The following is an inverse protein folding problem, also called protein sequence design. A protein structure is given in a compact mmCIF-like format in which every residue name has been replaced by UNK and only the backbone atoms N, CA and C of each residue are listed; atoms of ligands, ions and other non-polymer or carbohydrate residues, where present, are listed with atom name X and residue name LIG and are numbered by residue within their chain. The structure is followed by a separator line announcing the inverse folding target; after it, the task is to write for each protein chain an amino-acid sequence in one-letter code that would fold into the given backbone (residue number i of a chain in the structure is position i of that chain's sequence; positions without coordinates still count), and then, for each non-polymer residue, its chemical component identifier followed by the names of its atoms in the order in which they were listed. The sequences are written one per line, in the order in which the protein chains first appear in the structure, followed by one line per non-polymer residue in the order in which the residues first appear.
data_IF_577692528389
#
_entry.id   IF_577692528389
#
_cell.length_a   1.000
_cell.length_b   1.000
_cell.length_c   1.000
_cell.angle_alpha   90.00
_cell.angle_beta   90.00
_cell.angle_gamma   90.00
#
_symmetry.space_group_name_H-M   'P 1'
#
loop_
_entity.id
_entity.type
_entity.pdbx_description
1 polymer ?
#
# COMPACT_ATOMS: atom_id res chain seq x y z
N UNK A 1 23.99 -4.97 5.20
CA UNK A 1 23.38 -5.99 6.10
C UNK A 1 22.67 -7.13 5.81
N UNK A 2 22.61 -8.48 6.51
CA UNK A 2 21.74 -9.38 6.39
C UNK A 2 20.17 -9.23 5.98
N UNK A 3 19.40 -9.68 5.13
CA UNK A 3 18.16 -9.67 4.46
C UNK A 3 17.69 -10.47 5.61
N UNK A 4 16.11 -9.18 5.91
CA UNK A 4 15.37 -9.44 7.23
C UNK A 4 14.64 -10.95 6.62
N UNK A 5 14.69 -11.95 7.19
CA UNK A 5 13.54 -13.28 7.30
C UNK A 5 12.66 -13.40 8.36
N UNK A 6 11.65 -13.45 8.19
CA UNK A 6 10.61 -13.75 9.45
C UNK A 6 10.01 -15.45 9.32
N UNK A 7 9.30 -16.21 10.21
CA UNK A 7 9.38 -17.39 10.33
C UNK A 7 7.88 -17.44 9.72
N UNK A 8 7.19 -16.65 8.96
CA UNK A 8 6.28 -16.41 8.52
C UNK A 8 6.80 -16.58 6.27
N UNK A 9 5.98 -17.03 5.42
CA UNK A 9 6.30 -16.86 4.23
C UNK A 9 4.79 -16.82 2.87
N UNK A 10 4.87 -17.32 1.80
CA UNK A 10 4.13 -17.17 1.01
C UNK A 10 3.09 -17.57 0.94
N UNK A 11 2.79 -19.01 1.74
CA UNK A 11 1.64 -19.49 2.12
C UNK A 11 0.98 -19.01 3.53
N UNK A 12 1.52 -17.87 4.66
CA UNK A 12 1.13 -17.29 5.55
C UNK A 12 -0.23 -16.58 5.49
N UNK A 13 -1.08 -17.00 6.51
CA UNK A 13 -1.95 -16.18 5.75
C UNK A 13 -2.36 -14.66 7.10
N UNK A 14 -3.22 -13.47 6.91
CA UNK A 14 -3.05 -12.02 8.08
C UNK A 14 -3.52 -13.08 9.02
N UNK A 15 -3.85 -13.88 8.98
CA UNK A 15 -4.68 -14.69 10.86
C UNK A 15 -3.44 -15.07 11.40
N UNK A 16 -2.46 -16.03 10.43
CA UNK A 16 -1.42 -16.54 11.29
C UNK A 16 -0.50 -15.36 11.77
N UNK A 17 -0.22 -14.51 10.81
CA UNK A 17 0.59 -13.26 10.90
C UNK A 17 0.22 -12.42 12.34
N UNK A 18 -0.90 -12.37 12.63
CA UNK A 18 -1.41 -11.37 13.55
C UNK A 18 -1.73 -12.53 14.98
N UNK A 19 -1.42 -13.19 15.02
CA UNK A 19 -1.74 -14.22 15.76
C UNK A 19 -0.93 -14.04 17.19
N UNK A 20 -1.66 -13.58 18.77
CA UNK A 20 -1.02 -13.44 19.40
C UNK A 20 -0.69 -11.94 20.01
N UNK A 21 -1.22 -11.21 18.84
CA UNK A 21 -0.49 -9.89 18.73
C UNK A 21 -2.31 -8.95 19.46
N UNK A 22 -1.39 -8.16 20.63
CA UNK A 22 -2.94 -7.10 20.83
C UNK A 22 -2.94 -5.68 20.54
N UNK A 23 -3.98 -5.28 19.48
CA UNK A 23 -3.87 -3.87 19.14
C UNK A 23 -4.46 -3.04 20.03
N UNK A 24 -5.24 -4.00 21.14
CA UNK A 24 -6.32 -2.61 22.15
C UNK A 24 -5.54 -1.60 22.52
N UNK A 25 -6.74 -0.69 22.08
CA UNK A 25 -5.85 0.95 21.84
C UNK A 25 -5.21 1.42 20.54
N UNK A 26 -4.87 0.55 19.48
CA UNK A 26 -4.29 1.18 18.43
C UNK A 26 -5.51 0.90 17.60
N UNK A 27 -5.05 2.25 16.81
CA UNK A 27 -6.11 3.49 15.81
C UNK A 27 -5.49 2.91 14.25
N UNK A 28 -5.73 2.12 13.21
CA UNK A 28 -5.66 1.94 11.95
C UNK A 28 -6.54 2.56 10.49
N UNK A 29 -6.47 3.17 9.55
CA UNK A 29 -6.86 3.31 8.32
C UNK A 29 -6.35 2.58 7.80
N UNK A 30 -6.99 1.71 6.75
CA UNK A 30 -6.95 1.00 5.78
C UNK A 30 -7.82 1.55 4.37
N UNK A 31 -6.60 2.54 3.08
CA UNK A 31 -7.56 2.70 2.32
C UNK A 31 -7.74 1.21 1.59
N UNK A 32 -9.33 1.62 0.84
CA UNK A 32 -10.03 0.41 0.12
C UNK A 32 -9.76 -0.81 0.83
N UNK A 33 -9.56 -0.68 2.41
CA UNK A 33 -10.15 -2.18 3.21
C UNK A 33 -12.00 -2.27 3.25
N UNK A 34 -12.36 -2.33 1.65
CA UNK A 34 -13.93 -2.61 1.92
C UNK A 34 -13.79 -4.15 0.92
N UNK A 35 -12.91 -4.53 0.81
CA UNK A 35 -12.56 -5.64 -0.83
C UNK A 35 -11.26 -6.33 -0.81
N UNK A 36 -10.72 -6.98 -1.29
CA UNK A 36 -10.14 -8.20 -1.68
C UNK A 36 -8.81 -8.32 -0.27
N UNK A 37 -8.05 -7.86 -0.94
CA UNK A 37 -6.45 -7.81 0.23
C UNK A 37 -6.86 -6.66 1.35
N UNK A 38 -7.35 -5.56 1.06
CA UNK A 38 -8.01 -4.74 2.32
C UNK A 38 -8.76 -5.20 3.29
N UNK A 39 -9.58 -5.62 2.48
CA UNK A 39 -10.53 -6.23 4.09
C UNK A 39 -10.46 -7.38 4.43
N UNK A 40 -9.16 -8.34 4.10
CA UNK A 40 -8.80 -9.17 4.82
C UNK A 40 -7.28 -8.20 5.84
N UNK A 41 -7.15 -7.23 5.12
CA UNK A 41 -5.78 -6.33 6.32
C UNK A 41 -6.43 -5.71 7.40
N UNK A 42 -7.96 -4.89 7.21
CA UNK A 42 -8.51 -4.60 8.03
C UNK A 42 -9.58 -5.63 9.34
N UNK A 43 -9.89 -7.12 8.56
CA UNK A 43 -10.32 -7.85 9.52
C UNK A 43 -9.12 -8.24 10.08
N UNK A 44 -8.09 -8.39 9.64
CA UNK A 44 -7.19 -9.28 10.59
C UNK A 44 -6.71 -7.77 11.94
N UNK A 45 -6.36 -6.86 11.59
CA UNK A 45 -6.55 -5.92 12.44
C UNK A 45 -7.41 -5.30 13.65
N UNK A 46 -8.50 -5.64 13.02
CA UNK A 46 -9.92 -5.09 13.84
C UNK A 46 -9.86 -6.95 14.95
N UNK A 47 -9.53 -7.66 14.47
CA UNK A 47 -9.60 -9.52 15.03
C UNK A 47 -8.32 -9.05 16.35
N UNK A 48 -7.73 -8.59 16.13
CA UNK A 48 -6.25 -7.92 17.37
C UNK A 48 -7.08 -7.10 18.43
N UNK A 49 -8.19 -6.38 18.02
CA UNK A 49 -8.31 -5.80 19.22
C UNK A 49 -8.33 -4.13 18.25
N UNK A 50 -7.64 -3.55 17.12
CA UNK A 50 -7.43 -2.53 16.57
C UNK A 50 -8.78 -1.48 16.53
N UNK A 51 -8.93 -0.42 16.71
CA UNK A 51 -9.87 0.71 16.07
C UNK A 51 -9.46 0.80 14.86
N UNK A 52 -10.55 0.42 13.43
CA UNK A 52 -10.07 0.17 12.45
C UNK A 52 -11.32 1.43 11.44
N UNK A 53 -10.66 2.13 10.44
CA UNK A 53 -11.22 3.21 9.61
C UNK A 53 -10.86 2.40 8.78
N UNK A 54 -11.69 2.05 7.85
CA UNK A 54 -11.86 1.97 6.50
C UNK A 54 -11.99 2.77 5.01
N UNK A 55 -11.45 3.09 4.35
CA UNK A 55 -12.01 4.23 3.45
C UNK A 55 -12.30 3.44 1.82
N UNK A 56 -13.52 4.44 1.71
CA UNK A 56 -14.43 3.36 0.04
C UNK A 56 -14.74 5.03 -0.86
N UNK A 57 -14.87 4.94 -1.62
CA UNK A 57 -15.57 6.08 -2.68
C UNK A 57 -17.25 6.29 -2.50
N UNK A 58 -17.58 5.36 -2.12
CA UNK A 58 -19.51 5.29 -2.50
C UNK A 58 -19.81 4.64 -0.55
N UNK A 59 -20.88 4.83 -0.39
CA UNK A 59 -21.31 4.51 0.75
C UNK A 59 -21.63 2.77 1.00
N UNK A 60 -21.20 1.98 -0.21
CA UNK A 60 -22.09 0.57 -0.40
C UNK A 60 -20.96 -0.03 0.64
N UNK A 61 -19.86 0.58 0.83
CA UNK A 61 -18.96 0.23 2.20
C UNK A 61 -18.67 -0.52 3.33
N UNK A 62 -21.12 -0.20 3.98
CA UNK A 62 -21.21 -0.64 4.95
C UNK A 62 -21.41 -1.94 4.89
N UNK A 63 -21.65 -3.08 4.19
CA UNK A 63 -21.73 -4.21 4.43
C UNK A 63 -20.54 -5.10 4.78
N UNK A 64 -19.58 -4.67 4.00
CA UNK A 64 -18.05 -4.70 4.22
C UNK A 64 -17.71 -4.71 5.76
N UNK A 65 -17.98 -3.34 6.20
CA UNK A 65 -18.16 -2.89 7.84
C UNK A 65 -18.74 -4.02 8.80
N UNK A 66 -19.93 -4.05 8.93
CA UNK A 66 -21.14 -5.21 8.99
C UNK A 66 -20.11 -6.14 8.92
N UNK A 67 -19.53 -7.10 8.28
CA UNK A 67 -19.03 -8.75 7.79
C UNK A 67 -17.34 -8.58 8.80
N UNK A 68 -17.22 -7.71 8.75
CA UNK A 68 -16.05 -7.70 9.82
C UNK A 68 -16.45 -7.34 11.52
N UNK A 69 -17.16 -7.06 11.48
CA UNK A 69 -17.42 -6.83 12.99
C UNK A 69 -18.08 -7.89 13.32
N UNK A 70 -19.30 -8.54 12.60
CA UNK A 70 -19.53 -10.12 12.43
C UNK A 70 -18.73 -10.86 12.68
N UNK A 71 -17.64 -10.97 11.70
CA UNK A 71 -16.50 -12.04 12.00
C UNK A 71 -15.38 -12.27 13.13
N UNK A 72 -15.08 -11.11 13.56
CA UNK A 72 -14.25 -10.34 14.53
C UNK A 72 -14.72 -9.63 15.89
N UNK A 73 -15.83 -9.73 16.28
CA UNK A 73 -16.84 -9.65 17.48
C UNK A 73 -16.28 -7.91 17.36
N UNK A 74 -15.80 -7.47 17.13
CA UNK A 74 -14.78 -5.67 17.06
C UNK A 74 -15.94 -4.62 16.92
N UNK A 75 -16.51 -3.63 17.24
CA UNK A 75 -17.78 -2.85 16.99
C UNK A 75 -17.10 -1.68 16.76
N UNK A 76 -15.39 -1.64 16.43
CA UNK A 76 -14.82 -0.60 16.58
C UNK A 76 -14.06 -0.49 15.25
N UNK A 77 -14.97 -0.71 14.02
CA UNK A 77 -14.47 -0.50 12.94
C UNK A 77 -15.65 0.56 12.08
N UNK A 78 -15.17 1.45 11.70
CA UNK A 78 -16.14 2.30 10.67
C UNK A 78 -15.66 2.46 9.36
N UNK A 79 -16.74 2.82 8.28
CA UNK A 79 -16.04 3.27 7.17
C UNK A 79 -16.32 4.58 7.22
N UNK A 80 -14.81 5.67 6.18
CA UNK A 80 -15.55 7.09 6.02
C UNK A 80 -14.79 6.78 4.54
N UNK A 81 -15.81 8.36 4.18
CA UNK A 81 -15.48 8.52 2.38
C UNK A 81 -13.89 9.20 2.11
N UNK A 82 -13.42 8.53 1.05
CA UNK A 82 -12.49 9.24 0.74
C UNK A 82 -12.05 8.65 -0.45
N UNK A 83 -12.10 9.76 -1.20
CA UNK A 83 -11.08 9.99 -3.46
C UNK A 83 -9.92 10.11 -3.17
N UNK A 84 -9.18 9.52 -3.40
CA UNK A 84 -7.60 9.74 -4.07
C UNK A 84 -7.47 10.00 -5.47
N UNK A 85 -8.29 10.50 -5.66
CA UNK A 85 -8.33 11.54 -6.89
C UNK A 85 -8.75 12.81 -6.62
N UNK A 86 -9.26 13.19 -5.73
CA UNK A 86 -9.81 14.77 -5.40
C UNK A 86 -8.84 14.83 -3.93
N UNK A 87 -7.73 16.13 -4.17
CA UNK A 87 -7.18 16.70 -3.08
C UNK A 87 -8.38 17.34 -2.18
N UNK A 88 -9.43 17.89 -2.33
CA UNK A 88 -9.92 18.43 -0.95
C UNK A 88 -10.79 17.28 -0.36
N UNK A 89 -11.22 16.01 -0.90
CA UNK A 89 -11.77 15.07 -0.22
C UNK A 89 -10.57 14.65 0.46
N UNK A 90 -9.10 14.47 0.59
CA UNK A 90 -8.13 14.21 1.34
C UNK A 90 -7.83 14.76 1.96
N UNK A 91 -7.91 16.19 1.91
CA UNK A 91 -7.77 17.28 2.84
C UNK A 91 -8.82 17.24 3.77
N UNK A 92 -9.93 17.13 3.81
CA UNK A 92 -11.06 16.94 4.08
C UNK A 92 -10.92 15.88 5.38
N UNK A 93 -10.81 14.67 5.19
CA UNK A 93 -10.28 13.57 5.20
C UNK A 93 -9.20 14.03 6.58
N UNK A 94 -8.16 14.16 6.03
CA UNK A 94 -7.13 14.96 6.99
C UNK A 94 -7.62 15.65 8.36
N UNK A 95 -8.21 16.72 7.87
CA UNK A 95 -8.66 18.07 8.86
C UNK A 95 -9.77 17.32 10.04
N UNK A 96 -10.62 16.11 9.33
CA UNK A 96 -11.39 15.59 10.34
C UNK A 96 -10.96 14.60 11.22
N UNK A 97 -9.66 14.00 10.80
CA UNK A 97 -9.10 12.84 12.13
C UNK A 97 -8.33 13.58 13.39
N UNK A 98 -8.52 13.30 14.23
CA UNK A 98 -8.26 13.35 15.80
C UNK A 98 -7.45 12.61 16.72
N UNK A 99 -6.62 12.79 16.99
CA UNK A 99 -5.69 11.55 17.80
C UNK A 99 -4.85 10.63 17.37
N UNK A 100 -3.85 9.87 17.31
CA UNK A 100 -2.85 9.24 17.17
C UNK A 100 -3.86 8.59 16.23
N UNK A 101 -2.86 8.61 15.31
CA UNK A 101 -2.42 7.02 14.06
C UNK A 101 -1.57 6.23 14.09
N UNK A 102 -1.57 5.39 14.78
CA UNK A 102 -0.77 4.08 14.86
C UNK A 102 -0.19 3.31 13.44
N UNK A 103 -1.33 2.83 12.57
CA UNK A 103 -1.38 1.99 11.41
C UNK A 103 -1.98 2.74 10.38
N UNK A 104 -1.05 3.28 9.23
CA UNK A 104 -1.51 3.25 7.65
C UNK A 104 -1.24 2.39 7.22
N UNK A 105 -2.30 2.02 6.24
CA UNK A 105 -2.25 0.64 5.03
C UNK A 105 -2.69 1.67 3.75
N UNK A 106 -2.02 2.45 2.98
CA UNK A 106 -2.25 2.66 1.53
C UNK A 106 -1.96 1.23 0.93
N UNK A 107 -3.34 1.05 0.89
CA UNK A 107 -3.80 -0.30 -0.42
C UNK A 107 -5.06 -0.17 -1.43
N UNK A 108 -5.44 1.00 -1.38
CA UNK A 108 -6.37 1.30 -2.41
C UNK A 108 -5.83 1.08 -3.87
N UNK A 109 -6.13 0.96 -4.85
CA UNK A 109 -5.47 1.43 -6.01
C UNK A 109 -6.13 0.99 -7.49
N UNK A 110 -5.87 1.00 -8.33
CA UNK A 110 -6.57 0.86 -10.05
C UNK A 110 -5.23 0.43 -10.23
N UNK A 111 -5.70 -1.01 -11.52
CA UNK A 111 -4.40 -1.28 -12.36
C UNK A 111 -5.05 -1.91 -13.95
N UNK A 112 -4.18 -0.46 -14.91
CA UNK A 112 -4.36 -1.66 -16.05
C UNK A 112 -5.55 -0.99 -16.98
N UNK A 113 -5.51 0.40 -16.71
CA UNK A 113 -6.85 1.25 -17.10
C UNK A 113 -6.59 1.09 -18.91
N UNK A 114 -7.99 1.39 -19.50
CA UNK A 114 -7.18 0.71 -20.80
C UNK A 114 -7.08 1.64 -21.32
N UNK A 115 -7.34 3.12 -21.29
CA UNK A 115 -7.54 4.33 -21.71
C UNK A 115 -6.53 5.23 -20.49
N UNK A 116 -6.12 6.36 -21.41
CA UNK A 116 -5.20 7.20 -20.26
C UNK A 116 -6.64 7.92 -19.83
N UNK A 117 -6.63 8.46 -18.81
CA UNK A 117 -7.49 9.01 -18.03
C UNK A 117 -6.71 10.35 -16.89
N UNK A 118 -7.09 10.93 -16.64
CA UNK A 118 -6.55 12.25 -16.32
C UNK A 118 -7.84 12.68 -15.02
N UNK A 119 -7.36 13.15 -13.96
CA UNK A 119 -7.65 14.17 -12.97
C UNK A 119 -8.19 15.02 -13.43
N UNK A 120 -8.99 16.09 -12.52
CA UNK A 120 -9.33 17.37 -12.80
C UNK A 120 -8.18 18.19 -12.68
N UNK A 121 -6.59 17.98 -12.03
CA UNK A 121 -5.63 18.65 -12.20
C UNK A 121 -4.78 17.88 -13.30
N UNK A 122 -5.19 17.29 -14.29
CA UNK A 122 -4.40 16.44 -15.72
C UNK A 122 -3.36 15.35 -14.84
N UNK A 123 -3.54 14.72 -13.89
CA UNK A 123 -3.11 13.53 -13.79
C UNK A 123 -3.36 12.67 -13.74
N UNK A 124 -2.28 11.78 -14.86
CA UNK A 124 -2.73 10.25 -14.94
C UNK A 124 -3.23 9.29 -13.59
N UNK A 125 -4.35 8.76 -14.00
CA UNK A 125 -5.28 8.23 -12.92
C UNK A 125 -4.60 7.17 -11.51
N UNK A 126 -4.08 5.85 -12.23
CA UNK A 126 -2.96 5.23 -12.04
C UNK A 126 -2.20 5.89 -11.00
N UNK A 127 -1.48 6.73 -11.50
CA UNK A 127 -0.26 7.62 -10.71
C UNK A 127 -1.04 8.37 -9.24
N UNK A 128 -2.08 8.95 -10.07
CA UNK A 128 -3.12 9.98 -8.92
C UNK A 128 -3.50 9.11 -7.37
N UNK A 129 -4.15 7.44 -8.54
CA UNK A 129 -4.66 6.96 -7.09
C UNK A 129 -3.79 5.97 -6.25
N UNK A 130 -2.76 5.24 -6.73
CA UNK A 130 -1.77 4.50 -6.31
C UNK A 130 -1.12 5.39 -5.32
N UNK A 131 -0.74 5.99 -6.04
CA UNK A 131 0.54 7.02 -5.38
C UNK A 131 0.54 8.48 -4.99
N UNK A 132 -0.05 9.23 -5.69
CA UNK A 132 0.07 10.78 -5.08
C UNK A 132 -1.11 11.01 -4.39
N UNK A 133 -2.11 10.44 -4.38
CA UNK A 133 -3.61 10.56 -3.02
C UNK A 133 -2.81 10.32 -2.08
N UNK A 134 -1.85 8.84 -1.85
CA UNK A 134 -1.35 8.05 -0.49
C UNK A 134 -0.74 8.69 0.04
N UNK A 135 0.06 9.52 -0.87
CA UNK A 135 1.44 10.82 -0.96
C UNK A 135 0.65 11.75 0.18
N UNK A 136 -0.35 12.70 -0.39
CA UNK A 136 -1.11 13.49 0.13
C UNK A 136 -1.47 13.03 1.56
N UNK A 137 -2.23 11.77 1.67
CA UNK A 137 -3.06 11.11 2.78
C UNK A 137 -1.95 10.92 3.92
N UNK A 138 -0.92 10.31 3.81
CA UNK A 138 0.38 9.89 4.43
C UNK A 138 0.85 11.55 5.10
N UNK A 139 1.10 12.55 4.18
CA UNK A 139 1.76 13.57 4.75
C UNK A 139 0.96 14.41 5.69
N UNK A 140 -0.48 14.67 5.38
CA UNK A 140 -1.13 14.83 5.50
C UNK A 140 -1.68 14.74 7.35
N UNK A 141 -1.27 13.31 7.13
CA UNK A 141 -1.85 12.29 8.33
C UNK A 141 0.00 12.14 9.34
N UNK A 142 0.57 13.38 9.02
CA UNK A 142 2.29 13.06 9.46
C UNK A 142 2.14 13.41 11.00
N UNK A 143 1.69 14.43 11.47
CA UNK A 143 1.53 14.48 13.14
C UNK A 143 0.56 13.55 13.47
N UNK A 144 -0.24 13.06 13.39
CA UNK A 144 -1.40 11.82 13.66
C UNK A 144 -0.39 10.81 13.98
N UNK A 145 0.51 10.26 12.72
CA UNK A 145 1.54 9.33 13.06
C UNK A 145 2.62 9.15 14.29
N UNK A 146 3.15 10.87 13.80
CA UNK A 146 3.95 11.05 14.86
C UNK A 146 3.76 10.93 16.38
N UNK A 147 2.59 11.21 16.74
CA UNK A 147 1.79 11.20 17.82
C UNK A 147 1.24 9.78 18.84
N UNK A 148 1.23 8.70 17.92
CA UNK A 148 1.45 7.28 17.94
C UNK A 148 2.95 6.88 18.33
N UNK A 149 4.40 7.16 18.50
CA UNK A 149 4.82 6.38 19.55
C UNK A 149 5.45 4.99 18.67
N UNK A 150 5.72 5.12 17.52
CA UNK A 150 6.20 3.70 16.88
C UNK A 150 5.02 3.61 16.13
N UNK A 151 4.49 4.48 15.17
CA UNK A 151 3.38 4.24 13.73
C UNK A 151 4.15 3.95 12.45
N UNK A 152 3.65 3.13 12.02
CA UNK A 152 3.24 1.50 10.60
C UNK A 152 2.64 2.71 9.61
N UNK A 153 3.53 3.02 8.36
CA UNK A 153 2.68 3.28 7.20
C UNK A 153 3.42 1.71 6.12
N UNK A 154 2.79 1.52 5.75
CA UNK A 154 2.46 0.31 4.97
C UNK A 154 2.10 0.53 3.57
N UNK A 155 2.85 0.55 2.62
CA UNK A 155 2.73 0.86 1.10
C UNK A 155 2.25 -0.12 0.50
N UNK A 156 1.59 -0.45 -0.32
CA UNK A 156 1.14 -1.85 -1.07
C UNK A 156 1.12 -1.38 -2.66
N UNK A 157 2.69 -2.40 -2.91
CA UNK A 157 3.15 -1.82 -4.39
C UNK A 157 2.37 -3.33 -5.00
N UNK A 158 3.22 -3.91 -5.81
CA UNK A 158 3.42 -5.24 -6.74
C UNK A 158 4.42 -5.40 -7.35
N UNK A 159 4.74 -6.51 -8.24
CA UNK A 159 5.96 -6.78 -8.82
C UNK A 159 5.49 -6.17 -10.35
N UNK A 160 4.64 -5.46 -10.40
CA UNK A 160 4.31 -4.67 -11.89
C UNK A 160 5.66 -3.42 -11.37
N UNK A 161 5.85 -3.26 -10.44
CA UNK A 161 7.02 -2.61 -10.37
C UNK A 161 8.54 -2.49 -11.48
N UNK A 162 8.20 -3.54 -11.53
CA UNK A 162 9.60 -4.12 -12.45
C UNK A 162 9.38 -3.62 -13.63
N UNK A 163 7.81 -3.17 -14.58
CA UNK A 163 7.81 -3.08 -15.80
C UNK A 163 7.90 -1.66 -15.93
N UNK A 164 8.28 -0.63 -15.37
CA UNK A 164 8.49 0.82 -15.32
C UNK A 164 9.39 1.77 -14.03
N UNK A 165 10.53 1.73 -14.06
CA UNK A 165 10.69 3.47 -13.06
C UNK A 165 10.22 4.51 -13.26
N UNK A 166 10.10 4.89 -12.48
CA UNK A 166 9.47 6.32 -13.04
C UNK A 166 9.92 7.17 -13.74
N UNK A 167 9.06 8.08 -14.87
CA UNK A 167 9.25 8.46 -15.73
C UNK A 167 9.34 10.15 -15.72
N UNK A 168 10.29 10.62 -14.71
CA UNK A 168 10.40 12.08 -14.47
C UNK A 168 9.76 13.12 -15.52
N UNK A 169 10.01 13.29 -16.50
CA UNK A 169 10.40 13.98 -17.60
C UNK A 169 8.72 13.49 -18.11
N UNK A 170 8.04 12.74 -17.85
CA UNK A 170 6.98 12.86 -18.47
C UNK A 170 5.72 11.36 -17.79
N UNK A 171 6.06 11.96 -16.71
CA UNK A 171 4.69 11.15 -15.35
C UNK A 171 3.59 10.59 -16.56
N UNK A 172 2.90 12.04 -16.48
CA UNK A 172 1.48 12.06 -17.13
C UNK A 172 1.32 11.88 -18.31
N UNK A 173 2.49 11.28 -19.56
CA UNK A 173 1.98 10.82 -20.49
C UNK A 173 1.36 12.27 -21.84
N UNK A 174 2.02 12.93 -21.55
CA UNK A 174 2.14 14.26 -22.18
C UNK A 174 2.22 13.91 -23.45
N UNK A 175 3.56 13.27 -23.69
CA UNK A 175 3.96 13.32 -24.80
C UNK A 175 4.55 11.71 -25.45
N UNK A 176 4.82 10.93 -23.97
CA UNK A 176 4.84 9.32 -25.33
C UNK A 176 3.41 8.65 -25.14
N UNK A 177 3.64 7.55 -26.03
CA UNK A 177 2.41 6.92 -26.10
C UNK A 177 1.84 5.85 -24.65
N UNK A 178 0.43 6.31 -24.21
CA UNK A 178 -0.22 5.48 -23.35
C UNK A 178 -0.05 3.73 -23.37
N UNK A 179 0.42 3.51 -22.20
CA UNK A 179 0.25 1.63 -22.30
C UNK A 179 -0.06 1.36 -20.85
N UNK A 180 -1.17 1.11 -20.56
CA UNK A 180 -1.74 0.24 -19.59
C UNK A 180 -0.87 -0.73 -18.24
N UNK A 181 -0.58 -1.08 -18.70
CA UNK A 181 0.56 -1.73 -17.56
C UNK A 181 1.78 -0.82 -17.47
N UNK A 182 2.54 -0.08 -17.84
CA UNK A 182 3.17 0.49 -17.92
C UNK A 182 3.59 1.59 -17.09
N UNK A 183 2.06 2.11 -17.11
CA UNK A 183 1.49 3.32 -16.40
C UNK A 183 1.50 2.56 -14.66
N UNK A 184 0.84 1.54 -14.50
CA UNK A 184 0.56 0.67 -13.33
C UNK A 184 1.76 0.26 -12.90
N UNK A 185 2.43 0.04 -13.32
CA UNK A 185 4.17 -0.42 -13.09
C UNK A 185 4.72 1.00 -12.32
N UNK A 186 4.57 2.03 -13.17
CA UNK A 186 5.36 2.93 -12.94
C UNK A 186 4.88 3.79 -11.70
N UNK A 187 3.29 3.79 -11.63
CA UNK A 187 2.73 3.85 -10.23
C UNK A 187 3.36 3.13 -9.11
N UNK A 188 3.45 1.88 -9.45
CA UNK A 188 4.10 0.54 -8.09
C UNK A 188 5.39 0.96 -7.95
N UNK A 189 6.40 1.64 -8.74
CA UNK A 189 7.20 1.94 -8.53
C UNK A 189 7.33 3.20 -7.46
N UNK A 190 6.73 3.87 -7.56
CA UNK A 190 6.20 5.59 -6.95
C UNK A 190 6.40 5.04 -5.70
N UNK A 191 4.89 4.05 -5.47
CA UNK A 191 4.51 3.42 -4.21
C UNK A 191 5.89 3.11 -3.49
N UNK A 192 6.65 2.08 -4.16
CA UNK A 192 7.75 1.60 -3.44
C UNK A 192 8.89 2.66 -2.90
N UNK A 193 9.40 3.77 -4.05
CA UNK A 193 10.01 4.48 -3.69
C UNK A 193 9.47 6.28 -2.52
N UNK A 194 7.85 5.91 -2.56
CA UNK A 194 7.23 6.66 -0.95
C UNK A 194 8.14 6.19 -0.24
N UNK A 195 7.56 5.36 0.49
CA UNK A 195 8.66 4.24 1.72
C UNK A 195 10.07 4.35 1.98
N UNK A 196 10.70 4.85 0.61
CA UNK A 196 12.24 5.24 1.07
C UNK A 196 11.78 6.50 1.20
N UNK A 197 11.17 7.43 0.74
CA UNK A 197 11.27 8.45 1.06
C UNK A 197 10.80 9.34 2.74
N UNK A 198 9.55 8.88 2.75
CA UNK A 198 9.05 8.39 4.29
C UNK A 198 10.21 8.09 5.37
N UNK A 199 11.21 6.95 4.93
CA UNK A 199 11.66 6.34 6.27
C UNK A 199 12.97 7.59 6.11
N UNK A 200 13.56 8.71 5.06
CA UNK A 200 14.56 9.16 5.12
C UNK A 200 14.24 10.72 6.19
N UNK A 201 12.63 11.39 5.63
CA UNK A 201 12.11 12.36 6.03
C UNK A 201 11.27 12.47 7.43
N UNK A 202 11.06 11.14 7.98
CA UNK A 202 10.25 10.61 9.20
C UNK A 202 11.01 9.86 10.22
N UNK A 203 12.34 9.77 10.44
CA UNK A 203 13.51 9.38 10.51
C UNK A 203 13.34 9.13 12.71
N UNK A 204 13.64 10.80 12.69
CA UNK A 204 13.37 11.15 13.99
C UNK A 204 11.75 11.49 14.90
N UNK A 205 10.88 10.96 13.70
CA UNK A 205 9.08 11.01 14.26
C UNK A 205 9.05 9.80 14.87
N UNK A 206 9.31 8.51 14.94
CA UNK A 206 9.29 7.09 15.54
C UNK A 206 8.19 6.88 14.32
N UNK A 207 8.23 7.03 13.45
CA UNK A 207 7.56 6.39 12.05
C UNK A 207 8.11 5.25 11.03
N UNK A 208 7.51 4.38 11.06
CA UNK A 208 8.85 3.60 10.39
C UNK A 208 7.45 2.91 8.82
N UNK A 209 8.18 3.29 7.73
CA UNK A 209 7.75 3.03 6.39
C UNK A 209 7.89 2.05 5.63
N UNK A 210 7.54 0.92 4.98
CA UNK A 210 7.77 0.06 4.30
C UNK A 210 6.83 -0.13 3.11
N UNK A 211 7.63 -0.47 1.87
CA UNK A 211 6.45 -1.44 1.15
C UNK A 211 6.84 -2.72 0.41
N UNK A 212 5.33 -2.99 0.12
CA UNK A 212 5.41 -4.68 -0.22
C UNK A 212 4.66 -5.03 -1.63
N UNK A 213 5.05 -6.33 -1.83
CA UNK A 213 4.15 -6.76 -2.96
C UNK A 213 3.35 -7.91 -2.54
N UNK A 214 1.80 -7.75 -2.49
CA UNK A 214 1.32 -9.25 -1.75
C UNK A 214 1.02 -10.28 -2.63
N UNK A 215 1.57 -10.21 -3.96
CA UNK A 215 1.72 -11.11 -5.10
C UNK A 215 0.55 -11.05 -5.81
N UNK A 216 -0.25 -12.49 -6.55
CA UNK A 216 -0.76 -12.49 -7.72
C UNK A 216 -2.35 -13.18 -6.98
N UNK A 217 -3.49 -12.11 -6.68
CA UNK A 217 -4.91 -12.70 -5.98
C UNK A 217 -5.55 -12.22 -6.95
N UNK A 218 -6.59 -13.40 -6.71
CA UNK A 218 -7.83 -12.97 -7.89
C UNK A 218 -8.93 -11.48 -7.24
N UNK A 219 -8.77 -10.24 -7.63
CA UNK A 219 -9.63 -9.42 -6.77
C UNK A 219 -10.31 -9.03 -8.27
N UNK A 220 -10.98 -7.42 -7.63
CA UNK A 220 -11.82 -6.47 -8.27
C UNK A 220 -10.74 -5.73 -8.92
N UNK A 221 -9.46 -5.71 -8.52
CA UNK A 221 -8.35 -4.90 -9.52
C UNK A 221 -8.07 -5.87 -10.58
N UNK A 222 -8.57 -6.73 -11.31
CA UNK A 222 -8.01 -7.41 -12.65
C UNK A 222 -9.23 -7.10 -13.43
N UNK A 223 -10.13 -6.12 -13.78
CA UNK A 223 -11.48 -6.14 -13.96
C UNK A 223 -11.28 -5.52 -15.78
N UNK A 224 -10.33 -5.17 -15.48
CA UNK A 224 -9.57 -4.56 -17.08
C UNK A 224 -8.66 -5.58 -17.92
N UNK A 225 -8.35 -6.28 -17.14
CA UNK A 225 -7.29 -7.35 -18.11
C UNK A 225 -7.80 -9.29 -17.84
N UNK A 226 -9.35 -8.80 -17.76
CA UNK A 226 -10.24 -10.30 -18.09
C UNK A 226 -9.92 -11.03 -17.05
N UNK A 227 -9.58 -10.29 -15.55
CA UNK A 227 -9.15 -11.64 -14.38
C UNK A 227 -8.30 -12.14 -14.36
N UNK A 228 -7.42 -12.65 -15.24
CA UNK A 228 -6.38 -13.35 -16.01
C UNK A 228 -5.27 -12.47 -14.99
N UNK A 229 -4.96 -13.60 -14.07
CA UNK A 229 -3.19 -12.93 -13.25
C UNK A 229 -2.01 -12.88 -13.61
N UNK A 230 -2.50 -14.01 -15.14
CA UNK A 230 -0.77 -13.66 -15.90
C UNK A 230 -0.28 -15.12 -15.17
N UNK A 231 -0.15 -15.61 -14.05
CA UNK A 231 0.39 -16.34 -13.41
C UNK A 231 0.01 -18.00 -13.31
N UNK A 232 0.58 -19.12 -13.00
CA UNK A 232 0.08 -20.37 -12.79
C UNK A 232 -0.69 -20.13 -11.61
N UNK A 233 -1.48 -21.32 -11.47
CA UNK A 233 -2.59 -21.24 -10.32
C UNK A 233 -2.17 -21.56 -9.20
N UNK A 234 -1.16 -22.39 -9.42
CA UNK A 234 -0.41 -22.64 -7.93
C UNK A 234 0.90 -21.64 -7.47
N UNK A 235 0.54 -20.48 -8.27
CA UNK A 235 1.84 -19.76 -8.11
C UNK A 235 0.20 -18.28 -7.37
N UNK A 236 -0.76 -18.19 -7.72
CA UNK A 236 -2.05 -17.46 -6.99
C UNK A 236 -1.97 -17.73 -5.53
N UNK A 237 -2.50 -16.77 -4.72
CA UNK A 237 -2.68 -16.92 -3.37
C UNK A 237 -4.27 -16.10 -2.92
N UNK A 238 -4.68 -16.82 -2.09
CA UNK A 238 -5.86 -16.00 -1.61
C UNK A 238 -5.87 -14.62 -0.90
N UNK A 239 -6.54 -14.06 -0.91
CA UNK A 239 -7.33 -12.60 -0.01
C UNK A 239 -6.52 -12.64 1.17
N UNK A 240 -6.65 -13.80 2.01
CA UNK A 240 -6.26 -13.60 3.40
C UNK A 240 -4.19 -14.07 3.13
N UNK A 241 -3.64 -14.60 2.34
CA UNK A 241 -2.47 -14.88 1.96
C UNK A 241 -1.76 -13.59 1.03
N UNK A 242 -2.23 -12.65 0.71
CA UNK A 242 -2.38 -11.81 -0.07
C UNK A 242 -2.24 -10.51 0.96
N UNK A 243 -2.95 -10.26 2.07
CA UNK A 243 -2.90 -9.63 3.61
C UNK A 243 -1.42 -9.80 4.02
N UNK A 244 -1.07 -11.31 4.08
CA UNK A 244 -0.27 -11.23 5.61
C UNK A 244 0.96 -10.38 5.42
N UNK A 245 1.45 -9.84 4.21
CA UNK A 245 2.92 -9.21 4.51
C UNK A 245 2.53 -7.79 4.62
N UNK A 246 1.34 -7.22 4.29
CA UNK A 246 0.77 -6.23 4.89
C UNK A 246 0.31 -6.10 6.61
N UNK A 247 0.11 -7.26 7.04
CA UNK A 247 -0.38 -7.66 8.20
C UNK A 247 0.87 -7.64 9.50
N UNK A 248 2.00 -8.38 8.56
CA UNK A 248 3.45 -8.05 9.13
C UNK A 248 3.73 -6.95 9.58
N UNK A 249 3.79 -5.84 8.41
CA UNK A 249 4.48 -4.90 8.10
C UNK A 249 4.07 -4.13 9.51
N UNK A 250 2.67 -4.35 9.45
CA UNK A 250 1.67 -2.88 10.34
C UNK A 250 1.79 -3.21 11.75
N UNK A 251 2.08 -4.23 11.90
CA UNK A 251 2.10 -5.41 13.84
C UNK A 251 3.41 -5.76 14.33
N UNK A 252 4.03 -6.68 13.31
CA UNK A 252 4.91 -7.57 13.76
C UNK A 252 6.12 -6.77 14.83
N UNK A 253 6.57 -7.09 15.77
CA UNK A 253 7.56 -6.31 16.78
C UNK A 253 8.86 -6.56 16.27
N UNK A 254 8.86 -8.06 16.02
CA UNK A 254 10.15 -7.88 14.79
C UNK A 254 10.66 -7.04 13.99
N UNK A 255 10.02 -5.96 13.37
CA UNK A 255 9.99 -4.60 12.42
C UNK A 255 9.53 -3.80 13.24
N UNK A 256 9.75 -3.38 14.25
CA UNK A 256 10.06 -2.53 14.77
C UNK A 256 10.44 -1.36 14.89
N UNK A 257 11.98 -0.89 14.04
CA UNK A 257 12.73 -0.13 13.86
C UNK A 257 13.11 -0.58 12.09
N UNK A 258 12.41 -1.38 11.37
CA UNK A 258 12.50 -1.42 10.04
C UNK A 258 11.82 -0.66 9.00
N UNK A 259 12.80 0.40 8.23
CA UNK A 259 11.95 1.03 7.71
C UNK A 259 12.64 1.10 6.41
N UNK A 260 12.22 2.10 5.34
CA UNK A 260 12.26 2.22 3.88
C UNK A 260 12.92 0.64 3.23
N UNK A 261 12.37 -0.37 3.43
CA UNK A 261 12.61 -1.64 2.92
C UNK A 261 11.16 -1.74 1.78
N UNK A 262 11.51 -3.44 1.07
CA UNK A 262 10.61 -3.57 0.32
C UNK A 262 10.36 -5.60 0.82
N UNK A 263 9.18 -6.01 0.63
CA UNK A 263 8.76 -7.06 1.14
C UNK A 263 7.97 -7.86 -0.05
N UNK A 264 8.04 -9.41 0.41
CA UNK A 264 7.59 -9.97 -0.55
C UNK A 264 7.43 -11.41 0.04
N UNK A 265 6.26 -11.73 0.66
CA UNK A 265 6.09 -12.91 0.92
C UNK A 265 6.57 -13.35 2.73
N UNK A 266 6.49 -11.72 3.38
CA UNK A 266 6.67 -11.74 4.64
C UNK A 266 8.44 -11.76 4.68
N UNK A 267 9.26 -11.52 3.68
CA UNK A 267 10.46 -11.56 3.89
C UNK A 267 11.26 -10.19 3.38
N UNK A 268 12.19 -9.45 3.31
CA UNK A 268 12.80 -8.62 3.14
C UNK A 268 13.08 -9.19 1.10
N UNK A 269 12.85 -8.40 0.45
CA UNK A 269 13.11 -8.56 -1.11
C UNK A 269 14.57 -8.44 -1.27
N UNK A 270 15.18 -8.97 -2.39
CA UNK A 270 16.01 -8.64 -2.92
C UNK A 270 16.32 -7.77 -3.80
N UNK A 271 17.31 -7.02 -3.80
CA UNK A 271 17.96 -6.07 -4.98
C UNK A 271 18.17 -6.20 -5.84
N UNK A 272 17.50 -6.24 -7.15
CA UNK A 272 18.14 -6.40 -8.97
C UNK A 272 18.10 -5.26 -9.79
N UNK A 273 19.19 -5.53 -10.79
CA UNK A 273 19.21 -4.27 -11.14
C UNK A 273 18.98 -4.58 -12.86
N UNK A 274 18.79 -6.01 -12.85
CA UNK A 274 17.88 -6.72 -14.36
C UNK A 274 16.88 -7.16 -13.93
N UNK A 275 15.08 -6.80 -14.55
CA UNK A 275 14.31 -7.59 -14.04
C UNK A 275 13.97 -9.11 -14.27
N UNK A 276 14.11 -9.77 -13.22
CA UNK A 276 14.06 -11.04 -13.69
C UNK A 276 13.45 -12.23 -14.45
N UNK A 277 13.28 -13.13 -15.02
CA UNK A 277 12.61 -13.88 -16.03
C UNK A 277 11.86 -15.13 -15.03
N UNK A 278 12.85 -15.68 -14.72
CA UNK A 278 12.35 -16.60 -13.55
C UNK A 278 11.26 -16.26 -12.56
N UNK A 279 10.06 -17.07 -12.39
CA UNK A 279 8.85 -16.19 -11.78
C UNK A 279 8.98 -16.27 -10.22
N UNK A 280 9.29 -17.32 -9.28
CA UNK A 280 10.28 -17.43 -8.35
C UNK A 280 11.02 -15.99 -7.65
N UNK A 281 11.72 -15.53 -8.72
CA UNK A 281 12.89 -14.90 -8.43
C UNK A 281 12.48 -13.43 -8.69
N UNK A 282 11.61 -13.08 -9.67
CA UNK A 282 10.34 -12.10 -9.98
C UNK A 282 10.04 -11.97 -8.94
N UNK A 283 9.12 -12.71 -8.25
CA UNK A 283 8.05 -12.80 -6.94
C UNK A 283 8.72 -12.36 -5.52
N UNK A 284 10.34 -13.00 -5.71
CA UNK A 284 10.99 -12.18 -4.07
C UNK A 284 12.27 -11.24 -4.38
N UNK A 285 12.26 -10.51 -5.77
CA UNK A 285 12.98 -9.23 -5.77
C UNK A 285 12.11 -8.18 -5.48
N UNK A 286 13.10 -6.55 -5.71
CA UNK A 286 12.84 -5.71 -6.03
C UNK A 286 13.57 -5.20 -7.28
N UNK A 287 13.60 -4.03 -7.85
CA UNK A 287 14.02 -3.20 -8.66
C UNK A 287 14.96 -2.66 -7.88
N UNK A 288 15.97 -2.32 -8.46
CA UNK A 288 16.89 -1.18 -7.72
C UNK A 288 16.65 0.28 -7.68
N UNK A 289 15.87 0.49 -8.73
CA UNK A 289 15.44 1.88 -8.89
C UNK A 289 14.23 2.02 -8.18
N UNK A 290 13.60 1.62 -7.86
CA UNK A 290 12.32 1.03 -6.81
C UNK A 290 12.52 1.30 -5.61
N UNK A 291 13.66 1.36 -4.88
CA UNK A 291 14.54 1.54 -3.39
C UNK A 291 15.57 2.30 -3.58
N UNK A 292 15.79 3.26 -4.57
CA UNK A 292 17.12 4.03 -4.63
C UNK A 292 16.40 5.43 -4.16
N UNK A 293 17.25 5.97 -3.13
CA UNK A 293 16.94 6.70 -2.02
C UNK A 293 17.25 8.06 -3.04
N UNK A 294 18.24 8.78 -3.97
CA UNK A 294 18.15 9.53 -4.47
C UNK A 294 17.03 9.71 -5.60
N UNK A 295 16.31 8.92 -6.40
CA UNK A 295 14.75 9.03 -7.03
C UNK A 295 14.08 8.99 -5.71
N UNK A 296 13.64 8.53 -4.61
CA UNK A 296 12.64 8.55 -3.69
C UNK A 296 12.51 9.89 -3.31
N UNK A 297 14.13 10.98 -3.80
CA UNK A 297 14.19 12.13 -3.13
C UNK A 297 13.43 13.30 -4.09
N UNK A 298 13.53 12.51 -5.21
CA UNK A 298 13.47 13.33 -6.33
C UNK A 298 11.88 13.22 -6.55
N UNK A 299 11.29 12.34 -6.20
CA UNK A 299 9.72 11.98 -6.61
C UNK A 299 9.03 12.69 -5.13
N UNK A 300 9.67 12.67 -3.87
CA UNK A 300 8.98 13.38 -2.95
C UNK A 300 8.75 14.77 -3.33
N UNK A 301 9.80 15.20 -4.00
CA UNK A 301 10.31 17.02 -4.02
C UNK A 301 8.84 17.40 -5.14
N UNK A 302 8.95 16.16 -5.92
CA UNK A 302 8.01 16.57 -7.26
C UNK A 302 6.70 16.64 -6.61
N UNK A 303 6.38 15.18 -6.07
CA UNK A 303 4.45 15.32 -4.99
C UNK A 303 4.45 16.09 -4.21
N UNK A 304 5.48 16.81 -3.69
CA UNK A 304 4.52 18.00 -2.88
C UNK A 304 4.69 19.24 -3.87
N UNK A 305 5.54 19.53 -4.93
CA UNK A 305 4.69 20.74 -5.84
C UNK A 305 3.86 20.25 -6.87
N UNK A 306 3.06 18.96 -6.60
CA UNK A 306 2.04 18.81 -7.55
C UNK A 306 0.56 19.15 -6.52
N UNK A 307 0.93 18.76 -5.39
CA UNK A 307 -0.53 19.00 -4.30
C UNK A 307 -0.50 20.03 -2.94
N UNK A 308 0.85 20.89 -3.39
CA UNK A 308 0.70 22.15 -2.51
C UNK A 308 0.42 23.33 -2.95
#
# INVERSE_FOLDING_TARGET
MARIVTPYGRHSTAAEVIDGIDLSGRRAIVTGGVSGIGLETARALAGAGAQVTVTARDDNARQAVADIVESTGNPEVRVARLELTDVSSIRTFVDEWEGPLHILVNNAGVMALPELRRTAQGWEEQFAVNHLGHHLLAVGLRDALARAEGARVVSVSSSAHHLSPVVFDDIHYLSRPYHPQLAYGQAKTAVALFAVGAASRWAGLGITANALNPGAIATGLQQYIGGDLGVPADLQKSPQQGAATSVMLATSPLLSHVTGRYFNDCAEATPVTVKPTDEAELASSVAHYAIDPEQADRLWRLCDRMVG
#
